data_IF_074500950220
#
_entry.id   IF_074500950220
#
_cell.length_a   1.000
_cell.length_b   1.000
_cell.length_c   1.000
_cell.angle_alpha   90.00
_cell.angle_beta   90.00
_cell.angle_gamma   90.00
#
_symmetry.space_group_name_H-M   'P 1'
#
loop_
_entity.id
_entity.type
_entity.pdbx_description
1 polymer ?
#
# COMPACT_ATOMS: atom_id res chain seq x y z
N UNK A 1 -21.85 -27.36 17.00
CA UNK A 1 -21.36 -25.93 16.84
C UNK A 1 -20.72 -25.77 15.46
N UNK A 2 -21.05 -25.41 14.82
CA UNK A 2 -19.78 -25.11 13.56
C UNK A 2 -18.95 -23.95 13.95
N UNK A 3 -18.07 -23.98 14.41
CA UNK A 3 -17.20 -22.82 14.96
C UNK A 3 -17.31 -21.49 13.91
N UNK A 4 -18.20 -20.65 14.76
CA UNK A 4 -18.13 -19.27 13.47
C UNK A 4 -16.78 -18.62 13.68
N UNK A 5 -15.99 -19.03 12.90
CA UNK A 5 -14.45 -18.60 12.78
C UNK A 5 -15.02 -16.59 12.54
N UNK A 6 -14.36 -16.20 12.94
CA UNK A 6 -13.96 -14.80 12.88
C UNK A 6 -13.87 -14.65 11.67
N UNK A 7 -14.63 -13.68 10.87
CA UNK A 7 -14.57 -12.93 9.78
C UNK A 7 -13.59 -12.80 9.13
N UNK A 8 -12.30 -13.33 8.02
CA UNK A 8 -10.86 -13.18 8.03
C UNK A 8 -10.94 -11.18 7.53
N UNK A 9 -9.22 -11.32 7.82
CA UNK A 9 -8.96 -9.74 7.55
C UNK A 9 -8.29 -9.72 5.89
N UNK A 10 -8.07 -8.89 5.27
CA UNK A 10 -6.69 -8.34 4.40
C UNK A 10 -5.77 -7.72 5.44
N UNK A 11 -4.49 -7.43 4.90
CA UNK A 11 -3.58 -6.71 5.16
C UNK A 11 -3.17 -5.86 4.03
N UNK A 12 -3.14 -4.19 4.61
CA UNK A 12 -3.08 -3.81 3.29
C UNK A 12 -1.16 -2.74 3.76
N UNK A 13 -0.66 -2.74 2.93
CA UNK A 13 0.44 -1.88 3.08
C UNK A 13 1.08 -0.58 1.82
N UNK A 14 -0.16 -0.11 1.08
CA UNK A 14 -0.49 0.88 0.41
C UNK A 14 -1.50 1.81 1.00
N UNK A 15 -2.38 1.77 -0.47
CA UNK A 15 -3.65 2.55 -0.47
C UNK A 15 -4.55 2.00 0.77
N UNK A 16 -4.95 0.93 1.05
CA UNK A 16 -5.54 0.29 2.37
C UNK A 16 -4.76 0.44 3.41
N UNK A 17 -3.67 0.94 3.84
CA UNK A 17 -3.43 1.22 4.93
C UNK A 17 -4.58 2.79 5.17
N UNK A 18 -5.09 3.32 4.56
CA UNK A 18 -5.70 5.01 4.90
C UNK A 18 -7.43 4.24 4.54
N UNK A 19 -8.01 3.93 5.62
CA UNK A 19 -9.00 4.14 5.81
C UNK A 19 -10.38 4.75 4.92
N UNK A 20 -10.02 6.22 4.66
CA UNK A 20 -10.75 6.57 4.08
C UNK A 20 -10.92 6.32 2.67
N UNK A 21 -10.41 5.32 2.19
CA UNK A 21 -10.31 4.45 0.68
C UNK A 21 -10.80 3.28 0.51
N UNK A 22 -11.67 3.03 1.18
CA UNK A 22 -12.65 1.71 1.58
C UNK A 22 -13.62 1.82 3.23
N UNK A 23 -14.59 0.63 2.92
CA UNK A 23 -15.68 0.95 4.04
C UNK A 23 -15.49 -0.16 4.95
N UNK A 24 -14.40 -0.93 5.01
CA UNK A 24 -14.15 -2.26 5.97
C UNK A 24 -13.90 -1.94 7.36
N UNK A 25 -14.45 -2.65 8.60
CA UNK A 25 -14.48 -2.32 9.62
C UNK A 25 -13.08 -3.09 10.42
N UNK A 26 -13.06 -2.76 12.10
CA UNK A 26 -12.44 -3.62 12.45
C UNK A 26 -10.97 -3.21 12.15
N UNK A 27 -10.62 -2.27 11.56
CA UNK A 27 -9.09 -1.73 11.01
C UNK A 27 -8.13 -1.58 12.54
N UNK A 28 -6.87 -2.66 12.24
CA UNK A 28 -6.20 -2.16 13.17
C UNK A 28 -5.10 -2.67 12.54
N UNK A 29 -3.20 -1.67 13.36
CA UNK A 29 -2.57 -1.69 12.60
C UNK A 29 -1.57 -3.24 13.22
N UNK A 30 -0.70 -3.55 12.21
CA UNK A 30 -0.29 -4.96 11.93
C UNK A 30 1.24 -4.62 11.16
N UNK A 31 1.88 -5.62 11.52
CA UNK A 31 3.27 -5.89 10.76
C UNK A 31 3.12 -6.90 10.32
N UNK A 32 4.00 -7.69 9.26
CA UNK A 32 4.12 -8.46 8.51
C UNK A 32 5.64 -8.66 8.01
N UNK A 33 6.63 -9.50 8.51
CA UNK A 33 7.90 -9.92 8.31
C UNK A 33 8.32 -10.70 6.81
N UNK A 34 9.30 -10.54 6.56
CA UNK A 34 9.19 -11.40 5.57
C UNK A 34 9.21 -10.94 4.31
N UNK A 35 8.82 -9.43 3.76
CA UNK A 35 8.62 -9.17 2.93
C UNK A 35 9.14 -7.41 2.79
N UNK A 36 8.97 -6.72 2.09
CA UNK A 36 9.19 -5.63 1.86
C UNK A 36 8.49 -4.90 0.60
N UNK A 37 8.47 -3.57 0.34
CA UNK A 37 7.53 -2.37 -0.19
C UNK A 37 8.43 -2.72 -1.25
N UNK A 38 8.02 -2.44 -2.77
CA UNK A 38 8.96 -1.51 -4.03
C UNK A 38 7.86 -1.32 -4.85
N UNK A 39 8.36 -0.32 -5.38
CA UNK A 39 7.68 0.13 -6.55
C UNK A 39 8.15 -0.51 -8.19
N UNK A 40 6.77 -1.35 -8.49
CA UNK A 40 7.41 -1.57 -9.26
C UNK A 40 6.45 -1.27 -10.55
N UNK A 41 7.13 -2.02 -12.06
CA UNK A 41 6.21 -2.22 -13.03
C UNK A 41 5.53 -3.33 -13.30
N UNK A 42 4.15 -3.43 -14.36
CA UNK A 42 3.72 -4.78 -14.33
C UNK A 42 3.56 -4.33 -16.04
N UNK A 43 3.83 -5.28 -17.00
CA UNK A 43 3.38 -5.87 -18.83
C UNK A 43 2.36 -4.88 -18.63
N UNK A 44 1.21 -5.17 -17.82
CA UNK A 44 -0.55 -4.81 -18.19
C UNK A 44 -0.95 -3.50 -18.22
N UNK A 45 0.37 -2.94 -17.57
CA UNK A 45 0.13 -1.25 -17.13
C UNK A 45 0.84 -0.02 -17.24
N UNK A 46 1.03 0.92 -17.50
CA UNK A 46 2.25 2.02 -18.07
C UNK A 46 2.21 2.63 -16.37
N UNK A 47 2.00 2.77 -15.85
CA UNK A 47 2.05 3.23 -14.21
C UNK A 47 2.64 1.58 -13.65
N UNK A 48 3.54 2.44 -11.96
CA UNK A 48 4.28 1.84 -11.68
C UNK A 48 3.30 1.65 -10.18
N UNK A 49 2.84 0.50 -9.37
CA UNK A 49 2.04 0.40 -8.62
C UNK A 49 3.18 -0.31 -6.87
N UNK A 50 2.53 0.10 -5.97
CA UNK A 50 3.75 -0.78 -4.61
C UNK A 50 2.79 -1.76 -4.64
N UNK A 51 3.77 -2.67 -4.64
CA UNK A 51 3.74 -4.15 -4.18
C UNK A 51 4.69 -4.97 -2.93
N UNK A 52 4.27 -5.56 -2.31
CA UNK A 52 5.60 -6.63 -1.48
C UNK A 52 5.69 -7.58 -2.39
N UNK A 53 6.79 -7.47 -1.55
CA UNK A 53 8.23 -8.46 -2.35
C UNK A 53 8.99 -9.23 -1.12
N UNK A 54 8.75 -10.64 -1.51
CA UNK A 54 9.49 -11.54 -0.03
C UNK A 54 10.52 -10.77 -0.09
N UNK A 55 11.30 -11.20 1.34
CA UNK A 55 12.34 -10.61 2.04
C UNK A 55 12.76 -10.82 2.85
N UNK A 56 13.43 -11.81 3.45
CA UNK A 56 13.76 -12.23 4.87
C UNK A 56 14.28 -11.02 6.04
N UNK A 57 15.00 -10.13 5.83
CA UNK A 57 15.58 -8.95 6.80
C UNK A 57 14.26 -8.40 7.21
N UNK A 58 13.71 -7.86 6.59
CA UNK A 58 12.44 -7.05 6.29
C UNK A 58 10.91 -7.11 6.97
N UNK A 59 10.71 -5.96 7.42
CA UNK A 59 8.62 -5.55 7.60
C UNK A 59 8.13 -4.90 7.28
N UNK A 60 7.19 -4.92 6.74
CA UNK A 60 5.75 -3.92 6.50
C UNK A 60 4.58 -4.03 7.26
N UNK A 61 4.93 -2.09 7.82
CA UNK A 61 3.89 -1.95 8.95
C UNK A 61 3.12 -1.37 7.58
N UNK A 62 1.48 -2.08 8.56
CA UNK A 62 0.66 -2.00 7.72
C UNK A 62 -1.09 -1.92 8.16
N UNK A 63 -2.11 -1.71 7.74
CA UNK A 63 -3.51 -2.22 8.63
C UNK A 63 -4.36 -3.76 8.08
N UNK A 64 -4.61 -4.28 9.10
CA UNK A 64 -5.72 -5.11 9.13
C UNK A 64 -6.86 -4.89 9.48
N UNK A 65 -7.85 -5.53 7.97
CA UNK A 65 -9.71 -4.65 8.32
C UNK A 65 -10.13 -5.81 8.00
N UNK A 66 -11.27 -6.19 8.69
CA UNK A 66 -11.98 -7.99 8.65
C UNK A 66 -12.63 -7.30 7.39
N UNK A 67 -13.22 -8.63 6.46
CA UNK A 67 -13.76 -9.06 5.20
C UNK A 67 -15.19 -9.74 5.70
N UNK A 68 -16.29 -9.20 5.76
CA UNK A 68 -17.44 -9.54 6.18
C UNK A 68 -17.79 -10.71 5.77
N UNK A 69 -18.47 -11.60 6.52
CA UNK A 69 -18.70 -13.37 5.46
C UNK A 69 -17.98 -13.76 4.69
N UNK A 70 -16.89 -13.14 5.06
CA UNK A 70 -15.44 -13.55 3.58
C UNK A 70 -16.09 -13.34 2.21
N UNK A 71 -17.13 -12.51 2.13
CA UNK A 71 -17.24 -11.53 0.58
C UNK A 71 -15.96 -10.80 0.25
N UNK A 72 -14.97 -11.50 -0.17
CA UNK A 72 -13.84 -11.20 -1.11
C UNK A 72 -14.41 -10.01 -2.81
N UNK A 73 -14.88 -10.35 -2.99
CA UNK A 73 -15.71 -9.71 -4.83
C UNK A 73 -15.26 -8.59 -4.84
N UNK A 74 -15.46 -7.69 -4.25
CA UNK A 74 -15.51 -5.87 -4.45
C UNK A 74 -13.92 -6.24 -4.16
N UNK A 75 -12.97 -6.77 -3.18
CA UNK A 75 -11.81 -6.45 -2.93
C UNK A 75 -11.11 -6.68 -3.89
N UNK A 76 -11.46 -8.31 -4.53
CA UNK A 76 -10.26 -8.84 -5.39
C UNK A 76 -10.54 -8.44 -6.52
N UNK A 77 -12.10 -7.26 -7.25
CA UNK A 77 -12.05 -6.45 -8.05
C UNK A 77 -11.61 -4.98 -8.18
N UNK A 78 -11.19 -5.22 -6.54
CA UNK A 78 -10.33 -3.53 -6.78
C UNK A 78 -8.84 -3.94 -6.79
N UNK A 79 -8.06 -5.08 -6.26
CA UNK A 79 -7.10 -5.64 -6.34
C UNK A 79 -6.94 -6.39 -7.75
N UNK A 80 -7.33 -6.63 -8.68
CA UNK A 80 -7.79 -7.50 -9.53
C UNK A 80 -5.90 -7.43 -10.19
N UNK A 81 -4.95 -6.66 -9.72
CA UNK A 81 -3.45 -7.27 -10.66
C UNK A 81 -2.64 -7.35 -9.99
N UNK A 82 -3.00 -8.02 -8.67
CA UNK A 82 -2.40 -9.10 -7.51
C UNK A 82 -3.11 -10.43 -7.30
N UNK A 83 -2.55 -11.10 -7.12
CA UNK A 83 -2.91 -12.61 -5.82
C UNK A 83 -3.03 -12.10 -4.45
N UNK A 84 -4.20 -12.52 -4.23
CA UNK A 84 -4.33 -12.58 -2.58
C UNK A 84 -3.41 -13.80 -2.42
N UNK A 85 -2.47 -13.41 -1.23
CA UNK A 85 -1.92 -14.66 -0.61
C UNK A 85 -2.16 -14.95 0.73
N UNK A 86 -2.37 -15.65 0.96
CA UNK A 86 -2.84 -16.04 2.72
C UNK A 86 -1.79 -16.17 3.19
N UNK A 87 -1.12 -15.20 4.33
CA UNK A 87 -0.38 -14.60 5.82
C UNK A 87 -0.61 -16.02 6.89
N UNK A 88 0.66 -16.03 7.22
CA UNK A 88 1.02 -17.44 7.99
C UNK A 88 1.42 -16.36 9.70
N UNK A 89 2.59 -16.80 10.07
CA UNK A 89 3.28 -16.74 11.34
C UNK A 89 3.70 -15.54 11.05
N UNK A 90 4.00 -15.27 9.85
CA UNK A 90 5.11 -14.09 9.81
C UNK A 90 4.05 -12.48 9.90
N UNK A 91 2.65 -12.50 10.29
CA UNK A 91 2.06 -11.09 10.68
C UNK A 91 1.64 -11.44 11.57
N UNK A 92 1.95 -9.71 12.62
CA UNK A 92 1.33 -10.08 14.05
C UNK A 92 0.61 -8.65 13.79
N UNK A 93 -0.78 -8.67 14.73
CA UNK A 93 -1.20 -7.78 15.81
C UNK A 93 -2.30 -7.92 16.22
N UNK A 94 -2.79 -7.63 17.15
CA UNK A 94 -3.29 -7.46 18.85
C UNK A 94 -4.91 -7.95 18.79
N UNK A 95 -5.13 -8.62 17.21
CA UNK A 95 -6.21 -9.04 16.95
C UNK A 95 -7.06 -10.36 17.57
N UNK A 96 -5.68 -11.44 18.23
CA UNK A 96 -5.80 -13.11 18.25
C UNK A 96 -5.46 -13.58 17.01
N UNK A 97 -6.28 -14.61 16.68
CA UNK A 97 -6.28 -15.83 15.92
C UNK A 97 -6.66 -15.18 14.67
N UNK A 98 -6.27 -14.67 13.47
CA UNK A 98 -7.29 -14.15 12.44
C UNK A 98 -6.77 -14.99 11.24
N UNK A 99 -7.52 -15.16 10.12
CA UNK A 99 -6.94 -15.61 8.78
C UNK A 99 -6.48 -14.06 8.08
N UNK A 100 -5.76 -14.17 7.53
CA UNK A 100 -5.11 -12.68 7.28
C UNK A 100 -4.46 -13.15 5.29
N UNK A 101 -4.95 -12.31 4.39
CA UNK A 101 -4.64 -12.37 3.48
C UNK A 101 -4.00 -10.83 2.84
N UNK A 102 -2.95 -11.14 2.12
CA UNK A 102 -2.36 -9.64 1.39
C UNK A 102 -1.97 -10.14 -0.04
N UNK A 103 -2.20 -8.95 -0.77
CA UNK A 103 -2.26 -8.99 -1.65
C UNK A 103 -1.14 -8.39 -2.72
N UNK A 104 -0.27 -9.39 -3.24
CA UNK A 104 0.90 -8.72 -3.67
C UNK A 104 1.12 -9.31 -5.22
N UNK A 105 1.81 -8.97 -6.18
CA UNK A 105 1.93 -9.23 -7.48
C UNK A 105 2.89 -10.42 -7.64
N UNK A 106 2.73 -11.06 -8.46
CA UNK A 106 2.80 -12.49 -8.70
C UNK A 106 4.76 -12.55 -8.76
N UNK A 107 5.48 -13.19 -8.05
CA UNK A 107 6.63 -13.57 -8.73
C UNK A 107 7.01 -13.51 -10.42
N UNK A 108 7.64 -12.82 -11.00
CA UNK A 108 7.73 -12.92 -12.11
C UNK A 108 6.76 -12.03 -13.08
N UNK A 109 6.11 -11.42 -12.69
CA UNK A 109 4.90 -10.64 -13.29
C UNK A 109 5.23 -8.89 -12.91
N UNK A 110 6.43 -8.96 -12.08
CA UNK A 110 6.79 -7.20 -11.89
C UNK A 110 7.84 -6.99 -12.31
N UNK A 111 8.65 -6.29 -12.70
CA UNK A 111 9.83 -5.64 -12.72
C UNK A 111 9.86 -4.03 -12.35
N UNK A 112 11.28 -4.20 -12.25
CA UNK A 112 11.83 -2.60 -12.09
C UNK A 112 11.63 -1.72 -12.78
N UNK A 113 11.27 -0.57 -12.10
CA UNK A 113 10.71 0.79 -12.24
C UNK A 113 11.31 1.47 -13.92
N UNK A 114 10.56 2.09 -14.66
CA UNK A 114 12.00 2.74 -15.70
C UNK A 114 11.20 4.40 -15.64
N UNK A 115 11.88 5.14 -16.80
CA UNK A 115 11.37 6.45 -16.93
C UNK A 115 10.15 6.47 -17.56
N UNK A 116 9.60 5.69 -17.97
CA UNK A 116 8.06 5.27 -18.89
C UNK A 116 6.86 5.06 -18.20
N UNK A 117 7.06 4.70 -16.14
CA UNK A 117 6.53 4.40 -15.54
C UNK A 117 6.32 4.71 -14.33
N UNK A 118 5.54 5.88 -14.18
CA UNK A 118 5.64 6.43 -13.28
C UNK A 118 5.00 6.40 -12.35
N UNK A 119 4.96 6.86 -10.83
CA UNK A 119 3.97 6.49 -10.06
C UNK A 119 3.03 7.90 -9.92
N UNK A 120 2.02 7.49 -9.54
CA UNK A 120 1.08 8.64 -9.35
C UNK A 120 1.24 9.72 -8.33
N UNK A 121 1.42 11.30 -8.13
CA UNK A 121 1.64 11.61 -6.64
C UNK A 121 0.25 11.42 -6.23
N UNK A 122 -0.72 12.05 -6.69
CA UNK A 122 -1.77 11.45 -6.12
C UNK A 122 -2.26 10.11 -5.30
N UNK A 123 -1.14 8.93 -6.12
CA UNK A 123 -1.62 7.78 -4.98
C UNK A 123 -0.67 7.96 -4.07
N UNK A 124 0.40 8.41 -4.03
CA UNK A 124 1.64 8.68 -2.95
C UNK A 124 0.89 9.31 -1.77
N UNK A 125 -0.02 10.51 -2.07
CA UNK A 125 -0.08 10.99 -1.49
C UNK A 125 -1.43 10.28 -0.49
N UNK A 126 -2.07 9.39 -1.00
CA UNK A 126 -3.18 8.34 -0.24
C UNK A 126 -2.53 7.67 0.93
N UNK A 127 -1.41 7.10 0.24
CA UNK A 127 -0.97 5.98 1.04
C UNK A 127 0.25 6.67 1.89
N UNK A 128 0.50 8.00 2.18
CA UNK A 128 1.90 8.67 3.21
C UNK A 128 0.78 8.84 4.09
N UNK A 129 -0.86 9.68 3.60
CA UNK A 129 -1.86 10.39 4.63
C UNK A 129 -2.56 8.83 5.48
N UNK A 130 -2.40 7.66 5.06
CA UNK A 130 -2.98 6.99 5.51
C UNK A 130 -1.82 6.72 6.83
N UNK A 131 -0.42 6.20 6.26
CA UNK A 131 0.42 5.98 6.81
C UNK A 131 0.82 6.84 8.69
N UNK A 132 0.66 8.28 8.51
CA UNK A 132 0.71 9.34 9.22
C UNK A 132 -0.37 9.27 9.93
N UNK A 133 -1.70 8.98 9.64
CA UNK A 133 -2.95 8.77 10.70
C UNK A 133 -2.78 7.74 11.18
N UNK A 134 -2.45 6.28 10.82
CA UNK A 134 -2.38 5.12 11.76
C UNK A 134 -1.12 4.85 12.36
N UNK A 135 0.14 5.97 11.93
CA UNK A 135 1.65 4.85 12.84
C UNK A 135 2.07 6.87 12.83
N UNK A 136 1.58 7.65 12.54
CA UNK A 136 1.94 9.26 12.91
C UNK A 136 3.65 9.19 11.48
N UNK A 137 4.51 10.22 12.42
CA UNK A 137 5.77 10.87 11.54
C UNK A 137 6.55 9.67 11.73
N UNK A 138 6.62 8.61 12.47
CA UNK A 138 8.02 7.63 12.59
C UNK A 138 7.12 6.42 11.52
N UNK A 139 5.85 6.35 11.06
CA UNK A 139 5.48 5.15 9.78
C UNK A 139 5.27 6.23 8.76
N UNK A 140 5.19 7.60 8.65
CA UNK A 140 5.72 8.17 7.25
C UNK A 140 7.21 7.74 7.19
N UNK A 141 8.24 7.81 7.80
CA UNK A 141 9.55 7.83 7.43
C UNK A 141 9.94 6.47 7.60
N UNK A 142 9.41 5.63 7.82
CA UNK A 142 9.55 4.19 7.85
C UNK A 142 9.18 3.84 6.33
N UNK A 143 7.65 4.34 5.81
CA UNK A 143 7.31 4.00 4.85
C UNK A 143 8.40 4.70 3.78
N UNK A 144 8.82 5.78 3.14
CA UNK A 144 9.89 6.17 2.87
C UNK A 144 11.30 5.44 2.62
N UNK A 145 11.78 5.15 3.64
CA UNK A 145 12.88 4.46 4.21
C UNK A 145 13.18 3.17 3.58
N UNK A 146 12.06 2.74 3.51
CA UNK A 146 12.21 0.70 2.89
C UNK A 146 11.07 0.67 2.11
N UNK A 147 10.79 1.05 1.81
CA UNK A 147 10.38 1.23 0.01
C UNK A 147 11.42 1.55 -0.72
N UNK A 148 11.54 0.34 -1.66
CA UNK A 148 12.68 0.77 -2.57
C UNK A 148 12.03 0.92 -3.94
N UNK A 149 12.41 1.32 -5.26
CA UNK A 149 12.43 1.11 -6.10
C UNK A 149 12.17 3.26 -6.58
N UNK A 150 12.32 3.85 -5.50
CA UNK A 150 12.08 5.60 -5.80
C UNK A 150 12.95 5.65 -6.95
N UNK A 151 13.59 5.41 -7.58
CA UNK A 151 14.13 5.56 -9.35
C UNK A 151 13.00 5.73 -9.86
N UNK A 152 11.71 5.50 -9.97
CA UNK A 152 10.39 5.28 -10.86
C UNK A 152 10.40 7.13 -10.62
N UNK A 153 9.87 7.80 -11.37
CA UNK A 153 9.76 8.84 -11.72
C UNK A 153 8.11 9.05 -11.05
N UNK A 154 7.98 10.54 -10.63
CA UNK A 154 6.79 10.83 -9.69
C UNK A 154 6.20 11.66 -10.87
N UNK A 155 5.22 11.32 -11.54
CA UNK A 155 3.94 12.41 -12.19
C UNK A 155 3.05 12.65 -11.16
N UNK A 156 3.57 14.15 -11.05
CA UNK A 156 2.68 15.25 -10.30
C UNK A 156 1.47 15.08 -11.08
N UNK A 157 0.33 14.52 -10.75
CA UNK A 157 -1.30 15.11 -11.23
C UNK A 157 -2.22 15.43 -9.93
N UNK A 158 -1.66 15.95 -8.66
CA UNK A 158 -2.26 16.63 -8.54
C UNK A 158 -3.42 17.81 -8.80
N UNK A 159 -3.48 17.58 -9.11
CA UNK A 159 -4.44 19.32 -9.86
C UNK A 159 -5.29 18.57 -10.03
N UNK A 160 -5.22 17.20 -10.83
CA UNK A 160 -6.02 16.65 -12.10
C UNK A 160 -6.08 15.16 -11.47
N UNK A 161 -6.46 14.96 -10.07
CA UNK A 161 -6.09 13.53 -10.03
C UNK A 161 -6.42 12.04 -10.60
N UNK A 162 -5.32 11.17 -11.48
CA UNK A 162 -5.47 9.96 -11.56
C UNK A 162 -6.19 9.12 -11.33
N UNK A 163 -5.41 9.05 -9.64
CA UNK A 163 -5.83 7.82 -9.09
C UNK A 163 -7.17 7.69 -8.41
N UNK A 164 -7.81 6.85 -8.86
CA UNK A 164 -9.79 6.99 -8.71
C UNK A 164 -10.42 7.19 -7.09
N UNK A 165 -9.19 7.03 -5.96
CA UNK A 165 -9.51 7.06 -4.62
C UNK A 165 -8.45 8.42 -3.85
N UNK A 166 -8.23 9.37 -4.83
CA UNK A 166 -7.31 10.82 -4.27
C UNK A 166 -8.15 10.97 -2.86
N UNK A 167 -7.26 11.76 -2.36
CA UNK A 167 -8.08 11.86 -1.14
C UNK A 167 -7.43 13.87 -1.15
N UNK A 168 -8.56 14.69 -0.28
CA UNK A 168 -7.69 16.01 0.20
C UNK A 168 -6.57 15.91 0.96
N UNK A 169 -5.54 16.40 0.68
CA UNK A 169 -4.47 16.70 2.08
C UNK A 169 -4.88 18.11 2.53
N UNK A 170 -4.21 17.79 4.06
CA UNK A 170 -4.25 19.09 4.66
C UNK A 170 -2.57 19.87 3.86
N UNK A 171 -2.19 20.80 4.57
CA UNK A 171 -0.84 21.37 4.38
C UNK A 171 0.19 20.64 4.89
N UNK A 172 -0.03 20.41 6.15
CA UNK A 172 1.02 19.37 6.97
C UNK A 172 1.35 18.29 6.16
N UNK A 173 -0.14 17.22 5.64
CA UNK A 173 0.34 16.24 5.17
C UNK A 173 0.62 16.31 3.66
N UNK A 174 0.67 17.24 2.76
CA UNK A 174 0.67 17.69 2.02
C UNK A 174 2.39 17.32 1.86
N UNK A 175 3.07 18.84 2.58
CA UNK A 175 4.21 19.25 3.31
C UNK A 175 5.30 17.34 3.67
N UNK A 176 4.49 16.80 4.20
CA UNK A 176 5.50 15.28 4.22
C UNK A 176 5.48 14.56 3.18
N UNK A 177 4.51 14.74 2.22
CA UNK A 177 4.98 13.70 0.96
C UNK A 177 6.11 14.57 0.20
N UNK A 178 6.42 15.65 0.19
CA UNK A 178 7.12 17.02 -0.63
C UNK A 178 8.79 16.59 -0.12
N UNK A 179 8.22 16.60 1.10
CA UNK A 179 9.83 16.14 2.14
C UNK A 179 10.29 15.33 1.98
N UNK A 180 9.36 13.87 2.40
CA UNK A 180 10.04 12.56 1.45
C UNK A 180 10.60 12.46 0.30
N UNK A 181 10.05 12.80 -0.64
CA UNK A 181 10.32 12.80 -2.04
C UNK A 181 11.67 14.08 -2.09
N UNK A 182 11.82 14.88 -1.41
CA UNK A 182 12.89 15.93 -1.48
C UNK A 182 14.24 14.88 -1.09
N UNK A 183 13.87 15.02 0.06
CA UNK A 183 14.94 13.67 0.82
C UNK A 183 15.50 12.87 -0.15
N UNK A 184 14.92 12.28 -0.89
CA UNK A 184 14.81 11.02 -1.76
C UNK A 184 15.89 12.06 -3.21
N UNK A 185 15.65 12.77 -3.18
CA UNK A 185 16.11 13.51 -4.72
C UNK A 185 15.01 13.02 -5.70
N UNK A 186 14.13 12.71 -5.42
CA UNK A 186 12.85 12.12 -6.70
C UNK A 186 12.77 13.11 -7.63
N UNK A 187 12.65 12.33 -9.06
CA UNK A 187 12.62 13.38 -10.15
C UNK A 187 10.90 13.41 -10.26
N UNK A 188 10.09 14.28 -10.39
CA UNK A 188 9.02 14.80 -10.52
C UNK A 188 8.22 15.83 -11.76
N UNK A 189 7.88 14.65 -12.28
CA UNK A 189 7.20 15.45 -14.05
C UNK A 189 6.50 15.87 -13.72
N UNK A 190 5.87 17.42 -14.26
CA UNK A 190 4.81 17.47 -14.47
C UNK A 190 3.74 16.79 -15.27
N UNK A 191 2.18 16.79 -15.10
CA UNK A 191 1.72 15.75 -16.19
C UNK A 191 1.05 17.38 -17.20
N UNK A 192 1.37 16.68 -17.92
CA UNK A 192 0.91 17.96 -19.57
C UNK A 192 -0.53 17.91 -19.70
#
# INVERSE_FOLDING_TARGET
MKDVSADPHFFGYGSLVNRQTHGYSNARAAKVTGWHRAWRRSPHRALCYLTAVPDSAEYIEGLIASVPNADWTALDERERAYARVPLGSEIRHDGGDLDVAIYAIAPGEHHAPTDDNPVLLSYLDVVVQGYFREFGLDGVTHFFETTEGWHAPILNDRTDPVYPRAQVLSAEETALVDAGLSRLSAVVKQRD
#
